data_IF_615735943147
#
_entry.id   IF_615735943147
#
_cell.length_a   1.000
_cell.length_b   1.000
_cell.length_c   1.000
_cell.angle_alpha   90.00
_cell.angle_beta   90.00
_cell.angle_gamma   90.00
#
_symmetry.space_group_name_H-M   'P 1'
#
loop_
_entity.id
_entity.type
_entity.pdbx_description
1 polymer ?
#
# COMPACT_ATOMS: atom_id res chain seq x y z
N UNK A 1 -2.69 16.01 -43.82
CA UNK A 1 -3.62 17.22 -43.19
C UNK A 1 -5.02 16.46 -43.31
N UNK A 2 -5.25 16.08 -41.87
CA UNK A 2 -5.48 16.69 -40.84
C UNK A 2 -6.42 17.75 -41.49
N UNK A 3 -7.63 17.59 -40.49
CA UNK A 3 -8.95 18.75 -40.50
C UNK A 3 -9.76 18.37 -41.06
N UNK A 4 -10.67 17.33 -40.78
CA UNK A 4 -12.34 16.88 -41.62
C UNK A 4 -12.93 16.17 -40.06
N UNK A 5 -12.24 16.09 -38.91
CA UNK A 5 -12.80 15.46 -37.81
C UNK A 5 -13.14 16.04 -36.65
N UNK A 6 -13.44 17.70 -36.82
CA UNK A 6 -13.18 18.32 -35.58
C UNK A 6 -14.26 19.27 -35.42
N UNK A 7 -15.18 18.77 -36.56
CA UNK A 7 -16.57 19.97 -36.63
C UNK A 7 -17.70 19.68 -35.85
N UNK A 8 -17.86 18.21 -35.06
CA UNK A 8 -19.20 17.89 -35.10
C UNK A 8 -19.36 18.09 -33.29
N UNK A 9 -18.36 18.24 -32.36
CA UNK A 9 -18.34 19.03 -31.05
C UNK A 9 -18.87 20.46 -30.81
N UNK A 10 -18.84 21.17 -31.95
CA UNK A 10 -19.20 22.70 -31.60
C UNK A 10 -20.63 23.10 -31.61
N UNK A 11 -21.41 22.48 -31.80
CA UNK A 11 -22.71 22.63 -32.16
C UNK A 11 -23.99 21.75 -31.15
N UNK A 12 -23.29 21.73 -29.88
CA UNK A 12 -24.30 21.06 -28.23
C UNK A 12 -23.87 22.40 -27.27
N UNK A 13 -23.61 23.80 -27.93
CA UNK A 13 -23.56 24.90 -26.87
C UNK A 13 -24.45 26.20 -27.07
N UNK A 14 -25.66 25.53 -27.47
CA UNK A 14 -26.96 26.68 -27.65
C UNK A 14 -28.29 26.31 -27.34
N UNK A 15 -28.52 26.03 -26.01
CA UNK A 15 -30.00 25.90 -25.62
C UNK A 15 -30.32 26.83 -24.74
N UNK A 16 -30.88 27.53 -25.07
CA UNK A 16 -31.22 28.37 -23.14
C UNK A 16 -33.07 28.10 -23.34
N UNK A 17 -33.34 27.20 -21.63
CA UNK A 17 -34.73 26.88 -21.36
C UNK A 17 -34.62 28.08 -20.46
N UNK A 18 -35.02 29.40 -20.58
CA UNK A 18 -35.90 30.13 -19.52
C UNK A 18 -36.79 29.58 -19.25
N UNK A 19 -36.77 29.29 -17.56
CA UNK A 19 -38.06 29.83 -16.54
C UNK A 19 -39.59 29.23 -16.83
N UNK A 20 -39.40 28.75 -15.68
CA UNK A 20 -40.67 28.44 -14.45
C UNK A 20 -40.57 29.61 -13.01
N UNK A 21 -41.65 30.44 -12.86
CA UNK A 21 -41.61 30.97 -11.78
C UNK A 21 -42.43 30.51 -11.00
N UNK A 22 -41.33 29.95 -9.62
CA UNK A 22 -42.36 29.35 -8.41
C UNK A 22 -42.84 31.00 -7.22
N UNK A 23 -44.15 30.27 -7.09
CA UNK A 23 -44.90 31.96 -6.15
C UNK A 23 -44.53 31.69 -4.92
N UNK A 24 -44.37 32.80 -4.56
CA UNK A 24 -44.27 33.64 -3.05
C UNK A 24 -45.20 32.54 -2.20
N UNK A 25 -44.71 31.60 -1.72
CA UNK A 25 -45.05 30.92 -0.21
C UNK A 25 -44.81 31.47 0.94
N UNK A 26 -45.28 32.49 1.52
CA UNK A 26 -45.09 33.11 2.61
C UNK A 26 -45.66 32.34 4.11
N UNK A 27 -44.86 30.98 4.40
CA UNK A 27 -44.57 30.35 5.35
C UNK A 27 -43.43 30.22 6.78
N UNK A 28 -44.16 31.00 7.87
CA UNK A 28 -43.85 31.02 9.26
C UNK A 28 -44.08 29.72 9.71
N UNK A 29 -42.94 28.56 9.56
CA UNK A 29 -42.83 27.71 10.90
C UNK A 29 -41.21 26.90 10.96
N UNK A 30 -40.86 27.26 12.39
CA UNK A 30 -39.49 27.11 12.94
C UNK A 30 -38.14 26.96 12.30
N UNK A 31 -37.51 28.17 12.79
CA UNK A 31 -36.20 27.94 12.43
C UNK A 31 -35.46 26.81 13.35
N UNK A 32 -35.09 25.66 12.64
CA UNK A 32 -34.31 24.73 12.96
C UNK A 32 -33.02 25.40 12.85
N UNK A 33 -32.56 24.89 14.40
CA UNK A 33 -31.06 25.55 14.91
C UNK A 33 -29.96 24.57 14.04
N UNK A 34 -29.44 25.67 13.24
CA UNK A 34 -28.87 25.12 12.34
C UNK A 34 -27.55 24.46 13.24
N UNK A 35 -27.20 22.68 12.94
CA UNK A 35 -26.56 22.29 13.42
C UNK A 35 -24.84 22.67 13.05
N UNK A 36 -23.57 22.96 14.11
CA UNK A 36 -22.21 23.89 13.64
C UNK A 36 -21.95 22.79 12.86
N UNK A 37 -20.97 23.54 12.17
CA UNK A 37 -20.28 23.53 10.75
C UNK A 37 -19.33 22.56 11.62
N UNK A 38 -18.73 22.53 12.93
CA UNK A 38 -17.40 21.52 13.15
C UNK A 38 -18.05 19.70 12.84
N UNK A 39 -18.88 19.10 12.49
CA UNK A 39 -19.31 18.25 11.86
C UNK A 39 -19.11 17.81 10.72
N UNK A 40 -19.03 19.00 9.45
CA UNK A 40 -18.88 18.73 7.98
C UNK A 40 -16.93 18.53 8.17
N UNK A 41 -16.17 19.26 9.23
CA UNK A 41 -14.77 19.58 8.68
C UNK A 41 -14.44 18.11 9.60
N UNK A 42 -15.00 17.84 10.69
CA UNK A 42 -14.63 16.49 11.40
C UNK A 42 -15.03 15.35 10.55
N UNK A 43 -15.58 15.12 9.60
CA UNK A 43 -16.31 14.38 8.84
C UNK A 43 -15.01 14.26 7.73
N UNK A 44 -14.68 15.57 7.13
CA UNK A 44 -13.72 15.78 6.12
C UNK A 44 -12.38 15.02 6.36
N UNK A 45 -11.89 14.86 7.89
CA UNK A 45 -10.77 14.95 7.83
C UNK A 45 -10.02 13.57 7.99
N UNK A 46 -11.18 13.07 8.57
CA UNK A 46 -11.64 11.43 8.79
C UNK A 46 -11.38 11.29 6.95
N UNK A 47 -12.15 11.23 5.99
CA UNK A 47 -12.25 10.72 4.96
C UNK A 47 -10.79 11.16 4.34
N UNK A 48 -9.95 12.32 4.34
CA UNK A 48 -8.65 12.51 4.21
C UNK A 48 -7.68 11.43 4.72
N UNK A 49 -7.58 10.98 5.76
CA UNK A 49 -7.01 10.23 6.70
C UNK A 49 -7.10 8.91 6.23
N UNK A 50 -8.46 8.39 6.14
CA UNK A 50 -8.50 7.02 5.70
C UNK A 50 -8.26 7.34 3.94
N UNK A 51 -8.19 7.86 3.17
CA UNK A 51 -7.53 8.01 1.84
C UNK A 51 -5.65 8.03 1.49
N UNK A 52 -5.49 8.89 2.94
CA UNK A 52 -3.92 8.64 3.47
C UNK A 52 -3.37 7.34 3.45
N UNK A 53 -4.42 6.82 4.17
CA UNK A 53 -3.78 5.73 4.88
C UNK A 53 -3.99 4.50 3.72
N UNK A 54 -5.11 4.51 2.86
CA UNK A 54 -5.35 3.67 1.70
C UNK A 54 -3.89 3.67 0.70
N UNK A 55 -3.52 4.81 0.56
CA UNK A 55 -2.56 5.10 -0.57
C UNK A 55 -0.86 4.53 0.12
N UNK A 56 -0.88 4.78 1.57
CA UNK A 56 0.50 4.02 2.50
C UNK A 56 0.57 2.28 2.35
N UNK A 57 -0.53 2.25 2.57
CA UNK A 57 -0.80 0.78 2.38
C UNK A 57 -0.41 0.03 0.95
N UNK A 58 -1.15 1.33 -0.11
CA UNK A 58 -0.80 0.59 -1.17
C UNK A 58 0.59 0.44 -1.63
N UNK A 59 1.06 1.75 -1.12
CA UNK A 59 2.67 1.78 -1.66
C UNK A 59 3.26 0.82 -0.60
N UNK A 60 3.08 0.60 0.46
CA UNK A 60 3.71 -1.00 0.91
C UNK A 60 3.83 -2.46 0.30
N UNK A 61 2.35 -2.57 0.13
CA UNK A 61 2.00 -3.59 -1.05
C UNK A 61 3.04 -3.72 -2.49
N UNK A 62 3.02 -2.32 -3.12
CA UNK A 62 3.91 -2.19 -4.32
C UNK A 62 5.93 -2.28 -3.87
N UNK A 63 6.11 -1.98 -3.06
CA UNK A 63 7.73 -1.88 -2.66
C UNK A 63 7.83 -3.74 -2.16
N UNK A 64 7.05 -4.17 -1.30
CA UNK A 64 6.91 -5.95 -0.54
C UNK A 64 6.99 -6.42 -2.46
N UNK A 65 6.11 -6.34 -3.04
CA UNK A 65 5.91 -7.24 -3.88
C UNK A 65 6.86 -7.44 -5.04
N UNK A 66 7.30 -5.79 -5.26
CA UNK A 66 8.64 -6.25 -6.03
C UNK A 66 9.80 -6.39 -5.44
N UNK A 67 10.07 -6.73 -4.20
CA UNK A 67 11.38 -7.03 -3.21
C UNK A 67 10.75 -8.29 -3.49
N UNK A 68 9.78 -8.87 -3.62
CA UNK A 68 9.78 -10.62 -2.80
C UNK A 68 9.85 -10.98 -4.83
N UNK A 69 9.38 -10.31 -6.04
CA UNK A 69 10.09 -10.60 -7.49
C UNK A 69 11.20 -10.89 -7.17
N UNK A 70 12.05 -10.02 -7.21
CA UNK A 70 13.54 -9.83 -6.85
C UNK A 70 14.01 -10.59 -5.80
N UNK A 71 13.64 -11.36 -4.60
CA UNK A 71 13.77 -12.07 -3.55
C UNK A 71 13.65 -13.43 -4.65
N UNK A 72 13.19 -13.91 -4.92
CA UNK A 72 12.29 -15.60 -5.87
C UNK A 72 13.66 -15.73 -6.51
N UNK A 73 14.28 -14.78 -7.51
CA UNK A 73 15.53 -14.77 -8.48
C UNK A 73 16.97 -15.00 -7.63
N UNK A 74 16.88 -13.84 -6.55
CA UNK A 74 18.04 -13.83 -6.02
C UNK A 74 18.69 -15.30 -5.05
N UNK A 75 17.81 -15.42 -4.40
CA UNK A 75 17.29 -17.16 -4.02
C UNK A 75 17.52 -18.28 -4.74
N UNK A 76 17.43 -18.32 -5.99
CA UNK A 76 17.66 -19.12 -6.72
C UNK A 76 18.97 -19.18 -7.10
N UNK A 77 19.62 -17.74 -7.64
CA UNK A 77 21.21 -17.67 -7.50
C UNK A 77 22.31 -17.86 -6.76
N UNK A 78 21.48 -17.76 -5.45
CA UNK A 78 22.39 -18.22 -4.58
C UNK A 78 22.74 -19.82 -4.14
N UNK A 79 21.46 -20.65 -4.76
CA UNK A 79 21.28 -22.08 -4.23
C UNK A 79 21.92 -22.39 -5.39
N UNK A 80 22.30 -22.07 -6.35
CA UNK A 80 22.92 -22.61 -7.46
C UNK A 80 24.16 -22.18 -7.29
N UNK A 81 24.75 -21.28 -6.80
CA UNK A 81 26.55 -20.53 -6.75
C UNK A 81 26.77 -21.67 -5.58
N UNK A 82 25.82 -21.78 -4.41
CA UNK A 82 26.64 -23.20 -3.35
C UNK A 82 26.45 -23.90 -3.55
N UNK A 83 25.92 -24.89 -4.48
CA UNK A 83 26.00 -26.03 -5.39
C UNK A 83 27.27 -26.41 -6.12
N UNK A 84 27.45 -25.51 -7.12
CA UNK A 84 28.67 -25.34 -8.00
C UNK A 84 30.08 -24.78 -6.85
N UNK A 85 29.95 -24.77 -5.60
CA UNK A 85 31.27 -24.04 -4.82
C UNK A 85 31.58 -25.17 -4.64
N UNK A 86 30.49 -26.41 -3.83
CA UNK A 86 30.61 -27.73 -3.33
C UNK A 86 31.27 -28.51 -4.81
N UNK A 87 31.13 -28.48 -5.99
CA UNK A 87 31.67 -29.43 -7.08
C UNK A 87 33.04 -28.72 -7.53
N UNK A 88 33.69 -27.72 -7.22
CA UNK A 88 34.69 -27.23 -8.35
C UNK A 88 36.05 -26.91 -7.66
N UNK A 89 35.69 -27.10 -6.07
CA UNK A 89 36.67 -26.39 -5.48
C UNK A 89 37.43 -24.70 -5.61
N UNK A 90 36.47 -23.78 -6.34
CA UNK A 90 36.63 -22.69 -6.17
C UNK A 90 35.41 -21.91 -5.13
N UNK A 91 35.97 -22.65 -3.58
CA UNK A 91 34.88 -22.27 -3.26
C UNK A 91 35.16 -20.89 -1.90
N UNK A 92 36.23 -20.38 -2.39
CA UNK A 92 36.55 -18.78 -1.18
C UNK A 92 35.80 -17.92 -2.56
N UNK A 93 35.48 -17.81 -3.43
CA UNK A 93 35.24 -16.57 -4.49
C UNK A 93 33.37 -16.49 -4.55
N UNK A 94 32.92 -17.95 -4.67
CA UNK A 94 31.85 -17.85 -4.39
C UNK A 94 31.15 -17.86 -3.18
N UNK A 95 31.54 -17.90 -1.91
CA UNK A 95 31.06 -17.83 -0.53
C UNK A 95 31.43 -16.21 -0.22
N UNK A 96 32.29 -15.54 -1.09
CA UNK A 96 32.38 -14.48 -0.58
C UNK A 96 31.17 -13.90 -1.50
N UNK A 97 30.68 -14.26 -3.16
CA UNK A 97 29.45 -13.27 -3.33
C UNK A 97 27.91 -14.07 -2.71
N UNK A 98 28.45 -14.97 -2.28
CA UNK A 98 27.36 -15.84 -1.55
C UNK A 98 27.19 -14.77 -0.10
N UNK A 99 28.50 -14.08 0.69
CA UNK A 99 27.96 -13.73 1.79
C UNK A 99 27.55 -12.24 1.19
N UNK A 100 28.21 -11.58 0.45
CA UNK A 100 27.48 -10.00 -0.15
C UNK A 100 26.02 -9.94 -0.25
N UNK A 101 25.54 -10.91 -1.23
CA UNK A 101 24.06 -11.19 -1.16
C UNK A 101 23.34 -11.35 -0.56
N UNK A 102 23.41 -12.26 0.38
CA UNK A 102 23.02 -12.64 1.80
C UNK A 102 23.19 -11.12 2.66
N UNK A 103 24.01 -10.63 2.30
CA UNK A 103 24.17 -8.97 3.23
C UNK A 103 23.25 -7.99 2.52
N UNK A 104 22.98 -7.90 1.17
CA UNK A 104 22.68 -7.24 0.48
C UNK A 104 20.76 -6.93 0.97
N UNK A 105 20.30 -8.57 0.76
CA UNK A 105 19.58 -9.12 1.05
C UNK A 105 18.33 -9.14 2.86
N UNK A 106 19.81 -9.12 3.30
CA UNK A 106 19.33 -8.79 4.63
C UNK A 106 18.87 -7.06 4.89
N UNK A 107 20.06 -6.29 4.49
CA UNK A 107 19.61 -5.10 4.01
C UNK A 107 18.38 -4.55 3.41
N UNK A 108 18.02 -4.92 2.53
CA UNK A 108 16.89 -4.86 1.81
C UNK A 108 15.30 -5.61 2.84
N UNK A 109 15.57 -6.23 3.57
CA UNK A 109 14.45 -6.78 4.44
C UNK A 109 14.53 -5.89 5.71
N UNK A 110 15.87 -5.63 5.93
CA UNK A 110 15.52 -4.23 7.16
C UNK A 110 14.72 -3.42 6.38
N UNK A 111 14.88 -2.63 5.04
CA UNK A 111 14.36 -1.66 5.09
C UNK A 111 12.95 -1.38 4.78
N UNK A 112 12.16 -3.09 4.49
CA UNK A 112 11.05 -3.18 4.19
C UNK A 112 10.25 -3.74 5.89
N UNK A 113 10.74 -3.78 7.26
CA UNK A 113 10.56 -3.79 7.84
C UNK A 113 10.53 -3.01 8.72
N UNK A 114 11.39 -1.63 8.47
CA UNK A 114 10.94 -0.65 8.88
C UNK A 114 10.00 0.58 8.24
N UNK A 115 9.84 0.36 6.96
CA UNK A 115 8.56 0.75 6.24
C UNK A 115 6.96 0.10 6.73
N UNK A 116 7.27 -1.12 7.19
CA UNK A 116 6.17 -1.76 7.84
C UNK A 116 5.96 -0.85 9.29
N UNK A 117 7.01 -1.10 9.86
CA UNK A 117 6.77 -0.57 11.35
C UNK A 117 6.51 0.79 10.88
N UNK A 118 7.32 2.08 11.02
CA UNK A 118 6.27 3.22 10.57
C UNK A 118 4.77 2.98 10.02
N UNK A 119 4.23 2.38 9.41
CA UNK A 119 3.23 2.23 8.55
C UNK A 119 2.03 1.61 9.72
N UNK A 120 2.79 0.53 10.55
CA UNK A 120 1.95 0.63 12.35
C UNK A 120 1.75 1.30 13.32
N UNK A 121 2.81 2.26 13.02
CA UNK A 121 3.17 3.67 14.07
C UNK A 121 1.76 4.41 13.43
N UNK A 122 1.72 4.71 12.02
CA UNK A 122 0.54 5.63 11.76
C UNK A 122 -0.66 5.20 11.80
N UNK A 123 -1.26 3.70 11.40
CA UNK A 123 -2.54 3.52 11.99
C UNK A 123 -2.88 3.55 13.04
N UNK A 124 -1.52 3.22 14.11
CA UNK A 124 -1.96 3.21 15.77
C UNK A 124 -2.36 4.76 15.85
N UNK A 125 -1.64 5.77 15.42
CA UNK A 125 -1.53 7.23 16.20
C UNK A 125 -3.43 7.73 15.53
N UNK A 126 -3.25 7.14 14.10
CA UNK A 126 -4.40 8.05 13.70
C UNK A 126 -5.96 7.60 13.92
N UNK A 127 -6.59 8.01 14.74
CA UNK A 127 -7.82 8.14 14.68
C UNK A 127 -8.78 7.52 13.96
N UNK A 128 -8.78 7.82 12.92
CA UNK A 128 -9.47 7.40 12.11
C UNK A 128 -8.96 5.78 11.27
N UNK A 129 -8.13 5.55 11.92
CA UNK A 129 -7.50 4.37 11.24
C UNK A 129 -6.92 3.09 12.37
N UNK A 130 -7.40 3.51 13.51
CA UNK A 130 -7.38 2.51 14.77
C UNK A 130 -8.49 1.15 14.31
N UNK A 131 -9.30 1.26 13.88
CA UNK A 131 -10.10 -0.02 13.03
C UNK A 131 -9.43 -1.10 12.33
N UNK A 132 -8.68 -0.49 11.37
CA UNK A 132 -8.07 -1.25 10.78
C UNK A 132 -6.55 -1.89 11.50
N UNK A 133 -6.19 -1.17 12.48
CA UNK A 133 -4.66 -1.24 12.91
C UNK A 133 -4.66 -3.27 13.71
N UNK A 134 -5.52 -3.13 14.01
CA UNK A 134 -6.25 -4.85 14.53
C UNK A 134 -6.07 -6.17 13.53
N UNK A 135 -6.03 -5.49 12.57
CA UNK A 135 -5.63 -6.48 11.34
C UNK A 135 -4.26 -6.18 10.47
N UNK A 136 -3.64 -5.01 10.72
CA UNK A 136 -2.51 -4.36 9.79
C UNK A 136 -0.99 -4.90 11.23
N UNK A 137 -1.41 -5.21 12.71
CA UNK A 137 -0.65 -5.37 13.68
C UNK A 137 0.35 -6.60 13.85
N UNK A 138 1.82 -6.41 13.61
CA UNK A 138 2.49 -7.54 13.87
C UNK A 138 2.71 -8.05 12.32
N UNK A 139 2.35 -6.59 11.28
CA UNK A 139 3.05 -6.94 9.81
C UNK A 139 4.63 -6.68 9.71
N UNK A 140 4.69 -5.83 10.68
CA UNK A 140 6.76 -5.32 10.84
C UNK A 140 7.15 -6.68 11.48
N UNK A 141 6.55 -7.27 12.64
CA UNK A 141 7.22 -8.55 13.39
C UNK A 141 6.99 -9.48 12.33
N UNK A 142 6.11 -9.62 11.62
CA UNK A 142 6.39 -11.14 10.38
C UNK A 142 7.71 -10.64 9.17
N UNK A 143 8.44 -9.68 8.99
CA UNK A 143 9.31 -9.31 8.08
C UNK A 143 10.39 -9.60 9.19
N UNK A 144 10.41 -8.93 10.15
CA UNK A 144 11.51 -8.89 10.89
C UNK A 144 11.85 -10.61 11.08
N UNK A 145 10.38 -11.77 11.27
CA UNK A 145 10.96 -12.93 11.24
C UNK A 145 11.20 -13.34 9.81
N UNK A 146 11.14 -13.03 8.57
CA UNK A 146 11.61 -13.35 7.48
C UNK A 146 13.31 -13.19 6.97
N UNK A 147 13.17 -11.84 8.13
CA UNK A 147 15.00 -11.40 8.33
C UNK A 147 15.74 -12.33 8.87
N UNK A 148 15.33 -12.79 10.33
CA UNK A 148 15.73 -14.03 10.93
C UNK A 148 15.96 -15.15 10.28
N UNK A 149 15.16 -15.58 9.69
CA UNK A 149 14.83 -16.80 8.50
C UNK A 149 16.31 -16.66 7.20
N UNK A 150 16.32 -15.56 6.92
CA UNK A 150 17.40 -15.30 5.75
C UNK A 150 18.26 -15.41 6.87
N UNK A 151 18.64 -14.64 7.79
CA UNK A 151 20.35 -14.75 8.36
C UNK A 151 20.43 -16.75 8.86
N UNK A 152 19.45 -17.44 9.35
CA UNK A 152 19.14 -18.86 9.36
C UNK A 152 19.65 -19.59 8.20
N UNK A 153 19.70 -18.93 6.94
CA UNK A 153 19.52 -19.55 5.45
C UNK A 153 18.56 -20.85 4.96
N UNK A 154 16.92 -20.26 5.81
CA UNK A 154 15.87 -21.02 6.07
C UNK A 154 15.17 -19.99 4.52
N UNK A 155 15.95 -19.68 2.95
CA UNK A 155 15.45 -18.65 1.98
C UNK A 155 13.71 -18.64 1.82
N UNK A 156 13.39 -20.23 1.70
CA UNK A 156 12.30 -20.34 1.17
C UNK A 156 10.87 -20.12 2.17
N UNK A 157 11.64 -20.22 3.45
CA UNK A 157 10.28 -19.99 4.73
C UNK A 157 10.25 -17.95 5.04
N UNK A 158 11.44 -17.65 4.82
CA UNK A 158 11.38 -15.91 4.54
C UNK A 158 10.65 -15.79 3.61
N UNK A 159 10.61 -16.45 2.41
CA UNK A 159 9.79 -15.78 1.00
C UNK A 159 8.46 -15.77 2.00
N UNK A 160 7.79 -17.30 1.49
CA UNK A 160 6.58 -17.28 2.59
C UNK A 160 5.82 -16.53 3.44
N UNK A 161 6.92 -16.16 4.74
CA UNK A 161 6.55 -15.01 5.17
C UNK A 161 6.03 -13.97 4.71
N UNK A 162 6.99 -13.04 3.98
CA UNK A 162 6.99 -12.18 3.13
C UNK A 162 5.36 -11.82 1.75
N UNK A 163 5.27 -13.13 1.07
CA UNK A 163 3.94 -13.19 1.19
C UNK A 163 2.54 -13.19 1.98
N UNK A 164 3.01 -14.03 2.67
CA UNK A 164 1.70 -13.96 4.15
C UNK A 164 1.63 -12.42 4.93
N UNK A 165 2.55 -11.59 4.49
CA UNK A 165 2.54 -10.10 5.26
C UNK A 165 2.36 -9.35 3.95
N UNK A 166 2.43 -9.84 2.61
CA UNK A 166 1.68 -8.71 1.26
C UNK A 166 0.12 -9.65 1.83
N UNK A 167 0.00 -10.57 1.69
CA UNK A 167 -1.49 -11.14 1.71
C UNK A 167 -2.23 -9.93 2.89
N UNK A 168 -1.92 -10.07 4.21
CA UNK A 168 -2.19 -9.01 5.36
C UNK A 168 -2.63 -7.43 4.61
N UNK A 169 -1.67 -7.19 4.44
CA UNK A 169 -1.69 -5.44 3.55
C UNK A 169 -2.43 -5.72 3.03
N UNK A 170 -2.95 -6.97 1.66
CA UNK A 170 -3.84 -6.49 0.76
C UNK A 170 -5.24 -6.67 1.49
N UNK A 171 -5.55 -7.58 2.26
CA UNK A 171 -6.82 -7.55 3.41
C UNK A 171 -6.90 -6.35 3.93
N UNK A 172 -6.26 -5.64 4.04
CA UNK A 172 -6.71 -4.58 5.05
C UNK A 172 -6.03 -3.28 4.16
N UNK A 173 -6.16 -2.97 2.72
CA UNK A 173 -6.43 -2.33 1.71
C UNK A 173 -8.11 -2.22 1.63
N UNK A 174 -8.17 -3.81 0.86
CA UNK A 174 -9.21 -4.33 0.44
C UNK A 174 -11.11 -3.58 1.72
N UNK A 175 -10.23 -4.11 3.19
CA UNK A 175 -10.90 -3.34 3.78
C UNK A 175 -11.57 -2.28 4.02
N UNK A 176 -10.73 -0.77 3.44
CA UNK A 176 -11.04 -0.02 3.80
C UNK A 176 -11.24 0.59 2.18
N UNK A 177 -11.53 -0.35 1.33
CA UNK A 177 -12.18 0.04 0.02
C UNK A 177 -13.64 0.05 0.32
N UNK A 178 -13.98 -0.95 1.29
CA UNK A 178 -14.98 -1.17 1.49
C UNK A 178 -15.78 -0.63 2.15
N UNK A 179 -15.00 0.33 3.13
CA UNK A 179 -15.80 1.77 3.57
C UNK A 179 -16.13 2.42 3.44
N UNK A 180 -16.47 2.66 2.23
CA UNK A 180 -17.13 3.72 1.01
C UNK A 180 -18.76 3.88 1.27
#
# INVERSE_FOLDING_TARGET
MKLANSLIVALLLLLPVAGVAQTRGRRTTTQRRRAPAASSTATRRASEELSAGRTRVAQQIKDLTRFIYLYGRITKDLEASEAQARGSGAASQAAALSNQTRAKLRSSLQNVREGLDQLEIYFRTTPALQRYYIRLAGVAAGAAGAEDRVAANQLDQAGRLLVDVAGRLTDVLAQMSDAR
#
